data_IF_227765637078
#
_entry.id   IF_227765637078
#
_cell.length_a   1.000
_cell.length_b   1.000
_cell.length_c   1.000
_cell.angle_alpha   90.00
_cell.angle_beta   90.00
_cell.angle_gamma   90.00
#
_symmetry.space_group_name_H-M   'P 1'
#
loop_
_entity.id
_entity.type
_entity.pdbx_description
1 polymer ?
#
# COMPACT_ATOMS: atom_id res chain seq x y z
N UNK A 1 6.60 54.96 -2.32
CA UNK A 1 6.70 53.62 -1.49
C UNK A 1 5.35 52.42 -2.06
N UNK A 2 3.88 53.05 -2.49
CA UNK A 2 3.18 52.13 -2.43
C UNK A 2 3.25 50.92 -4.22
N UNK A 3 4.34 51.47 -4.61
CA UNK A 3 4.71 50.72 -5.80
C UNK A 3 5.28 49.62 -5.35
N UNK A 4 6.57 49.15 -4.87
CA UNK A 4 7.38 48.96 -4.41
C UNK A 4 6.74 47.13 -3.39
N UNK A 5 5.66 47.18 -2.77
CA UNK A 5 5.02 46.38 -1.82
C UNK A 5 4.04 45.59 -2.68
N UNK A 6 3.69 45.85 -3.54
CA UNK A 6 2.77 45.47 -4.71
C UNK A 6 3.24 44.35 -5.55
N UNK A 7 5.11 44.28 -5.82
CA UNK A 7 5.74 43.30 -6.69
C UNK A 7 6.16 42.70 -5.89
N UNK A 8 6.34 42.50 -4.54
CA UNK A 8 6.97 41.76 -4.09
C UNK A 8 5.55 40.33 -3.35
N UNK A 9 4.63 41.34 -3.32
CA UNK A 9 3.85 39.92 -3.20
C UNK A 9 3.36 39.21 -4.16
N UNK A 10 3.50 39.87 -5.95
CA UNK A 10 3.08 38.70 -6.95
C UNK A 10 4.22 37.76 -7.07
N UNK A 11 5.53 38.24 -6.91
CA UNK A 11 6.78 36.98 -6.62
C UNK A 11 6.45 36.29 -5.99
N UNK A 12 6.02 36.27 -4.31
CA UNK A 12 5.79 35.26 -3.91
C UNK A 12 5.22 34.58 -3.91
N UNK A 13 3.50 34.74 -4.67
CA UNK A 13 2.47 34.23 -5.15
C UNK A 13 2.55 33.40 -6.04
N UNK A 14 4.23 33.21 -7.19
CA UNK A 14 4.19 32.85 -8.20
C UNK A 14 5.44 31.51 -7.51
N UNK A 15 5.95 32.17 -6.80
CA UNK A 15 7.25 30.50 -6.21
C UNK A 15 5.93 29.82 -5.18
N UNK A 16 4.81 29.95 -4.84
CA UNK A 16 3.62 28.52 -3.99
C UNK A 16 2.84 28.31 -5.44
N UNK A 17 3.01 29.02 -6.22
CA UNK A 17 2.17 27.66 -7.49
C UNK A 17 2.56 26.86 -8.19
N UNK A 18 3.95 26.53 -7.74
CA UNK A 18 5.04 25.38 -8.64
C UNK A 18 5.04 24.06 -7.59
N UNK A 19 3.77 24.01 -6.52
CA UNK A 19 4.00 22.69 -5.90
C UNK A 19 3.39 21.58 -6.99
N UNK A 20 3.87 20.48 -6.98
CA UNK A 20 3.93 19.53 -7.37
C UNK A 20 3.09 19.12 -8.92
N UNK A 21 3.99 18.97 -9.98
CA UNK A 21 4.28 18.88 -11.51
C UNK A 21 4.19 17.63 -12.02
N UNK A 22 4.40 16.46 -10.91
CA UNK A 22 4.22 15.31 -11.13
C UNK A 22 3.25 14.57 -9.94
N UNK A 23 2.39 13.43 -9.81
CA UNK A 23 1.95 12.83 -8.80
C UNK A 23 2.22 11.17 -9.26
N UNK A 24 2.74 10.46 -8.22
CA UNK A 24 3.10 8.80 -8.04
C UNK A 24 1.54 8.76 -8.00
N UNK A 25 1.17 7.33 -8.31
CA UNK A 25 0.19 6.17 -7.91
C UNK A 25 -0.03 5.08 -8.82
N UNK A 26 -0.43 4.41 -7.90
CA UNK A 26 -0.10 2.87 -8.84
C UNK A 26 -1.50 2.14 -8.20
N UNK A 27 -2.14 1.04 -9.09
CA UNK A 27 -2.87 0.01 -8.92
C UNK A 27 -2.40 -1.18 -8.57
N UNK A 28 -3.05 -2.05 -8.05
CA UNK A 28 -2.72 -3.76 -8.92
C UNK A 28 -3.49 -4.71 -8.30
N UNK A 29 -2.92 -5.72 -9.29
CA UNK A 29 -4.06 -7.01 -8.75
C UNK A 29 -3.39 -8.26 -8.18
N UNK A 30 -3.72 -8.95 -7.56
CA UNK A 30 -3.31 -9.94 -6.99
C UNK A 30 -4.07 -11.42 -7.55
N UNK A 31 -3.00 -12.56 -7.76
CA UNK A 31 -3.40 -13.63 -7.99
C UNK A 31 -2.68 -14.69 -7.01
N UNK A 32 -3.20 -15.32 -6.07
CA UNK A 32 -2.54 -16.21 -4.61
C UNK A 32 -1.27 -14.90 -4.33
N UNK A 33 0.28 -15.12 -4.42
CA UNK A 33 1.26 -14.61 -3.56
C UNK A 33 1.75 -13.79 -4.77
N UNK A 34 1.34 -13.73 -6.04
CA UNK A 34 1.98 -13.37 -7.06
C UNK A 34 0.80 -11.68 -7.61
N UNK A 35 1.69 -10.38 -7.50
CA UNK A 35 1.06 -9.29 -7.41
C UNK A 35 1.38 -8.37 -8.91
N UNK A 36 0.33 -7.97 -9.49
CA UNK A 36 0.87 -6.94 -10.56
C UNK A 36 0.57 -5.90 -10.40
N UNK A 37 1.86 -4.96 -10.96
CA UNK A 37 1.07 -3.50 -10.46
C UNK A 37 1.25 -3.08 -11.45
N UNK A 38 0.23 -1.59 -11.27
CA UNK A 38 0.15 -1.22 -12.94
C UNK A 38 0.63 0.20 -12.65
N UNK A 39 1.16 1.19 -13.02
CA UNK A 39 1.82 2.46 -12.71
C UNK A 39 0.03 3.27 -13.19
N UNK A 40 0.16 4.29 -12.66
CA UNK A 40 -1.19 5.43 -12.62
C UNK A 40 -0.75 6.51 -12.37
N UNK A 41 0.85 7.10 -12.30
CA UNK A 41 1.00 8.30 -12.29
C UNK A 41 1.05 9.34 -13.39
N UNK A 42 1.08 10.74 -12.73
CA UNK A 42 0.77 11.66 -13.76
C UNK A 42 1.66 12.94 -13.79
N UNK A 43 1.58 13.53 -14.74
CA UNK A 43 2.49 14.89 -14.88
C UNK A 43 1.28 15.67 -15.20
N UNK A 44 1.51 16.81 -14.57
CA UNK A 44 0.62 18.21 -15.03
C UNK A 44 0.60 18.88 -16.56
N UNK A 45 -0.25 19.36 -17.25
CA UNK A 45 -0.17 19.84 -18.33
C UNK A 45 0.53 21.06 -18.83
N UNK A 46 1.79 20.99 -18.26
CA UNK A 46 2.92 22.08 -18.19
C UNK A 46 3.77 21.37 -18.77
N UNK A 47 4.26 20.35 -18.92
CA UNK A 47 5.24 19.66 -19.62
C UNK A 47 5.23 19.62 -20.98
N UNK A 48 6.60 19.33 -21.74
CA UNK A 48 6.64 19.10 -23.19
C UNK A 48 6.31 17.61 -23.42
N UNK A 49 5.97 17.19 -24.76
CA UNK A 49 5.76 16.12 -24.66
C UNK A 49 6.67 14.95 -24.99
N UNK A 50 7.88 15.81 -24.99
CA UNK A 50 9.72 15.04 -24.67
C UNK A 50 10.32 15.06 -23.15
N UNK A 51 9.24 14.55 -22.43
CA UNK A 51 9.96 14.01 -21.34
C UNK A 51 10.43 12.66 -20.79
N UNK A 52 11.36 11.78 -19.95
CA UNK A 52 11.99 11.08 -20.00
C UNK A 52 10.70 10.69 -18.17
N UNK A 53 10.78 9.06 -17.94
CA UNK A 53 10.51 8.62 -16.82
C UNK A 53 11.00 7.29 -16.38
N UNK A 54 11.21 7.67 -15.29
CA UNK A 54 12.04 6.83 -14.60
C UNK A 54 11.02 6.20 -13.07
N UNK A 55 10.86 5.29 -13.26
CA UNK A 55 10.45 4.21 -11.96
C UNK A 55 11.57 3.77 -11.22
N UNK A 56 10.87 3.09 -9.74
CA UNK A 56 11.98 3.09 -8.60
C UNK A 56 10.90 2.41 -7.51
N UNK A 57 10.82 0.83 -7.46
CA UNK A 57 9.75 0.15 -7.06
C UNK A 57 10.12 -0.24 -5.63
N UNK A 58 9.92 -0.12 -4.44
CA UNK A 58 10.11 -0.91 -3.13
C UNK A 58 9.12 -1.75 -2.92
N UNK A 59 9.25 -2.89 -2.75
CA UNK A 59 8.21 -4.26 -2.77
C UNK A 59 7.74 -4.41 -1.38
N UNK A 60 8.54 -4.00 -0.40
CA UNK A 60 8.13 -4.02 0.97
C UNK A 60 8.70 -5.29 1.46
N UNK A 61 9.64 -6.19 0.47
CA UNK A 61 10.07 -7.44 1.11
C UNK A 61 11.11 -7.36 1.01
N UNK A 62 12.27 -6.19 0.70
CA UNK A 62 13.52 -6.13 0.17
C UNK A 62 13.74 -6.16 -1.47
N UNK A 63 12.97 -6.67 -1.70
CA UNK A 63 12.82 -6.48 -3.44
C UNK A 63 12.85 -5.19 -4.00
N UNK A 64 12.91 -4.95 -5.32
CA UNK A 64 13.19 -3.75 -6.06
C UNK A 64 12.73 -3.81 -7.61
N UNK A 65 12.16 -3.44 -7.83
CA UNK A 65 12.28 -2.82 -9.47
C UNK A 65 12.23 -1.45 -10.16
N UNK A 66 12.67 -1.60 -11.26
CA UNK A 66 12.87 -0.25 -12.03
C UNK A 66 11.92 -0.45 -13.38
N UNK A 67 10.84 -1.37 -13.21
CA UNK A 67 9.63 -1.56 -14.36
C UNK A 67 8.70 -0.43 -14.69
N UNK A 68 8.16 -0.70 -15.33
CA UNK A 68 7.00 0.82 -15.10
C UNK A 68 6.14 -0.15 -14.67
N UNK A 69 5.37 -1.54 -15.08
CA UNK A 69 3.98 -2.22 -14.44
C UNK A 69 4.88 -3.37 -13.97
N UNK A 70 6.08 -3.78 -12.89
CA UNK A 70 6.36 -5.16 -12.31
C UNK A 70 5.33 -5.84 -11.96
N UNK A 71 5.76 -7.20 -12.43
CA UNK A 71 4.94 -8.20 -11.75
C UNK A 71 5.84 -8.96 -10.51
N UNK A 72 5.60 -9.37 -9.20
CA UNK A 72 6.25 -9.74 -8.12
C UNK A 72 5.28 -10.59 -7.56
N UNK A 73 6.52 -11.77 -6.66
CA UNK A 73 5.46 -12.90 -6.47
C UNK A 73 6.23 -12.78 -4.99
N UNK A 74 5.47 -12.87 -3.96
CA UNK A 74 6.13 -12.41 -2.73
C UNK A 74 6.00 -13.96 -2.09
N UNK A 75 7.44 -14.51 -1.47
CA UNK A 75 7.68 -15.55 -0.30
C UNK A 75 7.13 -16.12 0.86
N UNK A 76 6.39 -15.13 1.08
CA UNK A 76 5.99 -15.61 2.74
C UNK A 76 4.22 -14.74 2.59
N UNK A 77 3.64 -15.44 3.26
CA UNK A 77 2.40 -14.58 4.15
C UNK A 77 2.53 -13.86 4.72
N UNK A 78 2.08 -12.27 4.61
CA UNK A 78 2.21 -11.01 5.44
C UNK A 78 1.63 -9.67 4.54
N UNK A 79 1.60 -8.75 5.06
CA UNK A 79 1.83 -7.67 4.99
C UNK A 79 3.20 -6.37 4.12
N UNK A 80 2.93 -5.89 3.33
CA UNK A 80 4.01 -5.14 2.75
C UNK A 80 3.32 -3.98 2.19
N UNK A 81 4.41 -3.19 2.55
CA UNK A 81 4.07 -1.88 1.96
C UNK A 81 5.08 -1.27 0.78
N UNK A 82 4.43 -1.76 -0.56
CA UNK A 82 4.88 -1.41 -1.40
C UNK A 82 5.11 0.34 -1.39
N UNK A 83 6.08 0.94 -2.55
CA UNK A 83 6.22 2.25 -2.49
C UNK A 83 6.65 2.03 -4.06
N UNK A 84 6.17 3.36 -5.10
CA UNK A 84 6.52 3.20 -6.41
C UNK A 84 7.22 5.12 -6.36
N UNK A 85 8.40 5.42 -6.46
CA UNK A 85 8.94 6.14 -6.71
C UNK A 85 8.86 7.10 -7.97
N UNK A 86 8.12 7.78 -8.67
CA UNK A 86 8.44 7.98 -10.52
C UNK A 86 9.55 9.45 -10.67
N UNK A 87 10.02 9.58 -11.59
CA UNK A 87 10.23 10.93 -11.61
C UNK A 87 10.71 11.20 -13.10
N UNK A 88 10.16 12.23 -13.20
CA UNK A 88 10.18 12.90 -14.85
C UNK A 88 11.01 13.82 -14.77
N UNK A 89 11.52 13.68 -16.35
CA UNK A 89 12.22 14.35 -16.67
C UNK A 89 12.48 15.60 -18.10
N UNK A 90 11.99 16.76 -17.90
CA UNK A 90 11.89 17.60 -19.01
C UNK A 90 13.40 17.99 -19.77
N UNK A 91 14.21 17.47 -20.93
CA UNK A 91 15.40 17.98 -21.09
C UNK A 91 15.78 18.98 -22.16
N UNK A 92 14.50 19.32 -22.32
CA UNK A 92 13.82 21.18 -23.31
C UNK A 92 13.92 22.18 -22.56
N UNK A 93 13.68 21.69 -21.07
CA UNK A 93 13.27 22.90 -20.08
C UNK A 93 14.49 22.75 -18.72
N UNK A 94 15.12 21.46 -18.86
CA UNK A 94 15.72 21.70 -17.77
C UNK A 94 15.19 21.26 -16.46
N UNK A 95 13.92 21.10 -16.67
CA UNK A 95 13.13 20.54 -15.19
C UNK A 95 12.95 19.28 -15.22
N UNK A 96 12.55 18.62 -13.44
CA UNK A 96 12.29 17.33 -12.86
C UNK A 96 11.68 17.63 -12.04
N UNK A 97 10.52 16.52 -11.88
CA UNK A 97 9.83 16.03 -10.71
C UNK A 97 9.93 14.86 -10.36
N UNK A 98 9.66 14.61 -9.09
CA UNK A 98 9.74 13.37 -7.87
C UNK A 98 8.66 13.09 -7.19
N UNK A 99 7.77 12.23 -7.22
CA UNK A 99 6.84 12.18 -6.06
C UNK A 99 7.01 10.53 -5.69
N UNK A 100 6.41 10.69 -4.72
CA UNK A 100 6.57 8.48 -4.46
C UNK A 100 5.04 8.48 -3.52
N UNK A 101 4.62 7.39 -4.02
CA UNK A 101 3.17 6.66 -3.47
C UNK A 101 3.40 5.11 -2.77
N UNK A 102 3.37 4.72 -1.81
CA UNK A 102 3.20 3.90 -0.64
C UNK A 102 1.31 3.30 -0.66
N UNK A 103 1.42 2.11 -0.52
CA UNK A 103 0.11 1.24 -0.28
C UNK A 103 0.67 0.16 0.28
N UNK A 104 -0.50 -0.30 1.03
CA UNK A 104 -0.38 -2.22 1.58
C UNK A 104 -0.77 -2.99 0.90
N UNK A 105 -0.13 -3.86 0.68
CA UNK A 105 -0.44 -5.51 -0.14
C UNK A 105 -0.49 -6.25 0.89
N UNK A 106 -1.43 -7.12 0.67
CA UNK A 106 -1.60 -8.46 1.76
C UNK A 106 -1.54 -9.73 0.88
N UNK A 107 -0.83 -9.99 1.10
CA UNK A 107 -0.71 -11.81 0.59
C UNK A 107 -0.87 -12.82 1.59
N UNK A 108 -1.69 -13.77 1.31
CA UNK A 108 -2.35 -14.38 2.27
C UNK A 108 -3.21 -14.51 2.71
N UNK A 109 -3.89 -15.43 3.93
CA UNK A 109 -4.85 -14.82 5.26
C UNK A 109 -3.92 -13.98 6.21
N UNK A 110 -3.09 -13.04 5.83
CA UNK A 110 -2.15 -12.44 7.22
C UNK A 110 -2.98 -11.52 8.26
N UNK A 111 -4.38 -12.20 7.89
CA UNK A 111 -5.21 -11.31 9.51
C UNK A 111 -4.25 -12.33 10.43
N UNK A 112 -4.33 -11.41 11.14
CA UNK A 112 -3.08 -12.09 12.47
C UNK A 112 -4.57 -13.59 13.21
N UNK A 113 -4.10 -14.59 13.43
CA UNK A 113 -5.02 -15.40 13.92
C UNK A 113 -5.48 -14.70 14.94
N UNK A 114 -6.64 -14.67 15.28
CA UNK A 114 -8.18 -14.50 16.87
C UNK A 114 -8.71 -14.76 16.82
N UNK A 115 -9.43 -15.55 18.20
CA UNK A 115 -9.81 -16.33 18.56
C UNK A 115 -10.95 -15.63 19.71
N UNK A 116 -12.16 -16.23 19.00
CA UNK A 116 -13.49 -15.97 20.15
C UNK A 116 -14.10 -17.16 20.62
N UNK A 117 -14.18 -17.13 21.96
CA UNK A 117 -15.47 -17.56 22.23
C UNK A 117 -16.74 -18.25 21.80
N UNK A 118 -16.67 -19.81 21.46
CA UNK A 118 -18.47 -20.02 20.72
C UNK A 118 -19.17 -21.17 21.71
N UNK A 119 -20.07 -21.28 20.95
CA UNK A 119 -20.63 -22.40 22.04
C UNK A 119 -20.34 -24.06 21.61
N UNK A 120 -19.25 -23.71 20.64
CA UNK A 120 -18.43 -25.37 20.55
C UNK A 120 -17.09 -25.06 20.65
N UNK A 121 -16.77 -24.38 21.97
CA UNK A 121 -15.26 -23.94 22.20
C UNK A 121 -14.64 -22.08 20.84
N UNK A 122 -13.32 -23.03 21.17
CA UNK A 122 -12.49 -21.40 20.59
C UNK A 122 -12.55 -21.91 19.50
N UNK A 123 -12.94 -20.35 18.29
CA UNK A 123 -12.81 -20.80 16.97
C UNK A 123 -12.07 -19.37 16.02
N UNK A 124 -10.90 -19.56 15.39
CA UNK A 124 -10.83 -18.23 14.32
C UNK A 124 -12.10 -17.95 13.66
N UNK A 125 -12.20 -16.29 13.79
CA UNK A 125 -13.06 -15.71 12.60
C UNK A 125 -12.47 -15.39 11.43
N UNK A 126 -11.37 -15.53 11.31
CA UNK A 126 -10.86 -14.79 10.43
C UNK A 126 -10.43 -13.72 9.88
N UNK A 127 -11.16 -12.81 10.84
CA UNK A 127 -11.02 -11.00 10.36
C UNK A 127 -9.85 -10.49 11.09
N UNK A 128 -8.96 -10.91 12.59
CA UNK A 128 -8.16 -10.67 12.79
C UNK A 128 -8.52 -9.61 14.21
N UNK A 129 -9.87 -9.74 14.95
CA UNK A 129 -10.77 -8.97 15.86
C UNK A 129 -11.30 -10.21 16.57
N UNK A 130 -10.86 -11.00 16.47
CA UNK A 130 -11.07 -12.01 17.56
C UNK A 130 -10.66 -11.88 19.48
N UNK A 131 -11.28 -11.84 20.03
CA UNK A 131 -11.26 -11.76 21.83
C UNK A 131 -9.82 -11.77 22.17
N UNK A 132 -8.75 -13.09 21.61
CA UNK A 132 -8.20 -13.83 21.94
C UNK A 132 -6.67 -13.84 20.66
N UNK A 133 -5.54 -13.59 21.20
CA UNK A 133 -4.40 -13.10 20.18
C UNK A 133 -3.79 -14.91 20.14
N UNK A 134 -4.31 -16.31 20.73
CA UNK A 134 -3.34 -16.87 20.44
C UNK A 134 -4.72 -17.85 21.04
N UNK A 135 -5.21 -19.16 20.24
CA UNK A 135 -5.60 -20.17 20.70
C UNK A 135 -6.04 -20.75 22.25
N UNK A 136 -4.18 -20.73 22.45
CA UNK A 136 -4.29 -21.13 23.97
C UNK A 136 -4.50 -20.51 24.96
N UNK A 137 -4.73 -19.09 24.29
CA UNK A 137 -5.43 -17.94 25.53
C UNK A 137 -6.62 -18.30 25.66
N UNK A 138 -7.50 -18.39 24.18
CA UNK A 138 -8.66 -18.40 24.62
C UNK A 138 -8.97 -19.85 25.51
N UNK A 139 -8.30 -21.21 24.51
CA UNK A 139 -9.14 -21.95 25.53
C UNK A 139 -8.43 -22.28 26.78
N UNK A 140 -7.74 -21.63 27.49
CA UNK A 140 -7.75 -21.26 28.84
C UNK A 140 -9.10 -20.55 29.65
N UNK A 141 -9.87 -19.76 28.85
CA UNK A 141 -11.12 -19.03 30.10
C UNK A 141 -11.94 -19.75 29.16
N UNK A 142 -12.35 -20.67 27.43
CA UNK A 142 -13.33 -21.23 26.90
C UNK A 142 -13.54 -22.21 27.15
N UNK A 143 -12.54 -23.12 27.51
CA UNK A 143 -12.24 -24.53 27.54
C UNK A 143 -11.78 -25.13 26.12
N UNK A 144 -11.43 -26.43 26.82
CA UNK A 144 -11.26 -26.99 25.16
C UNK A 144 -12.51 -27.55 24.88
N UNK A 145 -12.89 -27.65 23.60
CA UNK A 145 -14.16 -28.57 23.71
C UNK A 145 -14.44 -29.60 23.89
N UNK A 146 -15.20 -30.32 24.88
CA UNK A 146 -15.29 -31.24 24.84
C UNK A 146 -16.10 -32.30 23.54
N UNK A 147 -15.43 -33.31 22.88
CA UNK A 147 -15.84 -34.22 22.49
C UNK A 147 -16.91 -35.01 22.45
N UNK A 148 -18.65 -33.93 22.01
CA UNK A 148 -20.03 -34.79 22.51
C UNK A 148 -19.67 -35.96 21.85
N UNK A 149 -19.65 -37.40 22.27
CA UNK A 149 -19.86 -38.82 21.86
C UNK A 149 -21.37 -39.14 21.69
N UNK A 150 -22.29 -38.10 21.89
CA UNK A 150 -24.01 -38.73 21.95
C UNK A 150 -24.44 -38.49 20.58
N UNK A 151 -24.10 -39.96 19.99
CA UNK A 151 -24.75 -39.94 18.99
C UNK A 151 -26.06 -40.01 19.33
N UNK A 152 -27.07 -39.14 19.15
CA UNK A 152 -28.82 -39.53 19.30
C UNK A 152 -29.17 -41.28 18.79
N UNK A 153 -29.09 -42.04 19.85
CA UNK A 153 -29.55 -43.27 19.38
C UNK A 153 -31.10 -43.16 19.18
N UNK A 154 -31.60 -43.36 18.03
CA UNK A 154 -33.00 -43.78 17.39
C UNK A 154 -33.19 -45.13 16.70
#
# INVERSE_FOLDING_TARGET
MRKLLLTTTIALTILFAQAQQCQADFSFMQNGPTTIFTDLSTVNSGWSTNYSVTWDWDLGDGNSSTQQNPIHTYANNGIYMACLTVTYFDSTVINYCTSSYCDSIIIGNSVPASWDCGTFGCSDPGTGLGQYTSLSSCQAVCGTPTPSWDCPVN
#
